data_IF_105886609101
#
_entry.id   IF_105886609101
#
_cell.length_a   1.000
_cell.length_b   1.000
_cell.length_c   1.000
_cell.angle_alpha   90.00
_cell.angle_beta   90.00
_cell.angle_gamma   90.00
#
_symmetry.space_group_name_H-M   'P 1'
#
loop_
_entity.id
_entity.type
_entity.pdbx_description
1 polymer ?
#
# COMPACT_ATOMS: atom_id res chain seq x y z
N UNK A 1 -21.38 -0.82 2.57
CA UNK A 1 -21.15 -2.14 1.38
C UNK A 1 -20.10 -3.40 2.11
N UNK A 2 -20.31 -3.97 2.32
CA UNK A 2 -18.91 -4.82 2.47
C UNK A 2 -18.15 -4.65 1.92
N UNK A 3 -16.31 -4.75 2.76
CA UNK A 3 -15.12 -4.57 1.90
C UNK A 3 -15.20 -5.74 1.51
N UNK A 4 -14.79 -5.34 -0.13
CA UNK A 4 -14.28 -6.38 -1.20
C UNK A 4 -12.84 -6.89 -1.09
N UNK A 5 -12.27 -5.50 -0.65
CA UNK A 5 -10.46 -5.59 -1.57
C UNK A 5 -9.78 -4.89 -0.54
N UNK A 6 -8.72 -5.21 0.11
CA UNK A 6 -7.65 -4.21 1.02
C UNK A 6 -6.40 -4.02 0.35
N UNK A 7 -6.12 -2.52 0.07
CA UNK A 7 -5.46 -2.51 -0.86
C UNK A 7 -4.11 -1.81 -0.10
N UNK A 8 -2.89 -2.53 0.17
CA UNK A 8 -1.47 -1.57 1.10
C UNK A 8 -0.84 -0.79 -0.02
N UNK A 9 -0.35 -0.17 0.57
CA UNK A 9 1.12 0.59 0.55
C UNK A 9 2.11 -0.76 1.02
N UNK A 10 3.13 -0.55 0.21
CA UNK A 10 4.38 -1.60 0.69
C UNK A 10 5.29 -0.84 1.55
N UNK A 11 6.03 -0.03 1.65
CA UNK A 11 7.42 0.18 2.72
C UNK A 11 6.52 1.60 4.12
N UNK A 12 7.12 0.62 4.70
CA UNK A 12 6.55 1.18 5.98
C UNK A 12 5.42 0.74 6.56
N UNK A 13 4.36 0.65 5.81
CA UNK A 13 3.24 -0.89 5.51
C UNK A 13 3.29 -2.26 5.67
N UNK A 14 3.89 -2.53 4.77
CA UNK A 14 3.80 -4.14 4.97
C UNK A 14 4.99 -4.63 5.37
N UNK A 15 6.30 -3.53 4.67
CA UNK A 15 7.79 -4.24 5.07
C UNK A 15 8.27 -3.29 5.81
N UNK A 16 9.35 -3.05 6.86
CA UNK A 16 9.81 -2.36 6.93
C UNK A 16 10.56 -0.84 5.83
N UNK A 17 10.46 0.17 5.94
CA UNK A 17 10.69 1.41 5.19
C UNK A 17 12.51 1.27 5.04
N UNK A 18 13.12 0.98 3.51
CA UNK A 18 14.39 1.20 3.66
C UNK A 18 14.41 2.05 2.02
N UNK A 19 15.17 3.16 2.39
CA UNK A 19 15.35 4.29 1.09
C UNK A 19 15.91 3.40 -0.17
N UNK A 20 14.76 3.69 -1.28
CA UNK A 20 15.14 3.74 -2.51
C UNK A 20 15.70 2.10 -2.08
N UNK A 21 14.91 0.91 -1.48
CA UNK A 21 15.56 -0.76 -1.76
C UNK A 21 15.06 -1.08 -3.05
N UNK A 22 16.25 -1.57 -3.36
CA UNK A 22 16.36 -2.64 -4.73
C UNK A 22 16.86 -3.70 -4.41
N UNK A 23 17.60 -4.01 -3.01
CA UNK A 23 17.95 -5.76 -2.52
C UNK A 23 16.61 -6.18 -1.66
N UNK A 24 15.99 -7.56 -2.28
CA UNK A 24 15.74 -8.52 -1.83
C UNK A 24 15.70 -9.12 -0.66
N UNK A 25 17.11 -9.10 -0.69
CA UNK A 25 17.90 -9.33 0.91
C UNK A 25 17.64 -8.71 1.61
N UNK A 26 16.89 -7.26 2.14
CA UNK A 26 16.63 -6.25 2.92
C UNK A 26 15.32 -6.31 2.89
N UNK A 27 14.29 -7.17 2.70
CA UNK A 27 12.84 -6.97 2.61
C UNK A 27 12.33 -7.66 4.06
N UNK A 28 12.03 -7.13 5.34
CA UNK A 28 12.05 -7.59 6.39
C UNK A 28 9.96 -6.99 6.51
N UNK A 29 9.45 -8.20 6.47
CA UNK A 29 7.84 -7.68 7.08
C UNK A 29 7.57 -6.80 8.58
N UNK A 30 7.04 -6.21 8.62
CA UNK A 30 6.62 -5.38 9.95
C UNK A 30 5.79 -6.77 10.84
N UNK A 31 6.11 -6.32 12.01
CA UNK A 31 4.74 -7.40 13.29
C UNK A 31 3.66 -7.31 12.52
N UNK A 32 2.83 -8.23 12.51
CA UNK A 32 1.43 -8.51 12.68
C UNK A 32 1.67 -8.14 11.07
N UNK A 33 2.14 -8.33 9.99
CA UNK A 33 1.73 -8.16 8.39
C UNK A 33 1.31 -9.34 8.10
N UNK A 34 2.26 -10.58 8.53
CA UNK A 34 1.53 -11.95 7.97
C UNK A 34 -0.19 -12.06 8.24
N UNK A 35 0.04 -11.99 9.71
CA UNK A 35 -1.35 -12.51 10.00
C UNK A 35 -2.73 -11.61 9.67
N UNK A 36 -2.01 -10.35 9.61
CA UNK A 36 -2.70 -9.50 8.82
C UNK A 36 -3.97 -9.88 7.44
N UNK A 37 -2.48 -10.25 6.44
CA UNK A 37 -3.11 -10.51 5.31
C UNK A 37 -3.60 -11.93 5.13
N UNK A 38 -2.79 -13.00 6.10
CA UNK A 38 -3.97 -14.17 6.30
C UNK A 38 -5.69 -13.82 6.93
N UNK A 39 -5.58 -13.31 7.15
CA UNK A 39 -6.88 -12.73 8.09
C UNK A 39 -8.05 -12.43 6.97
N UNK A 40 -7.78 -11.41 5.84
CA UNK A 40 -8.47 -10.87 4.88
C UNK A 40 -8.95 -12.18 4.38
N UNK A 41 -7.62 -12.94 3.68
CA UNK A 41 -8.07 -13.86 2.90
C UNK A 41 -8.33 -15.01 3.63
N UNK A 42 -8.59 -15.60 4.72
CA UNK A 42 -9.76 -16.28 5.10
C UNK A 42 -10.64 -16.19 5.48
N UNK A 43 -10.95 -14.64 5.08
CA UNK A 43 -12.45 -14.00 4.59
C UNK A 43 -12.89 -14.11 3.15
N UNK A 44 -12.25 -14.52 2.66
CA UNK A 44 -12.28 -13.99 1.05
C UNK A 44 -12.41 -12.96 0.58
N UNK A 45 -11.32 -11.65 1.44
CA UNK A 45 -10.95 -10.42 0.56
C UNK A 45 -10.29 -10.48 0.18
N UNK A 46 -10.23 -9.78 -1.15
CA UNK A 46 -8.97 -9.34 -2.07
C UNK A 46 -8.06 -8.67 -1.35
N UNK A 47 -6.67 -9.24 -2.36
CA UNK A 47 -5.34 -8.14 -0.93
C UNK A 47 -4.48 -7.89 -2.51
N UNK A 48 -4.26 -6.26 -2.26
CA UNK A 48 -3.44 -5.84 -3.43
C UNK A 48 -2.47 -4.87 -2.81
N UNK A 49 -1.31 -4.49 -3.57
CA UNK A 49 -0.13 -3.30 -3.16
C UNK A 49 -0.63 -2.14 -4.29
N UNK A 50 -0.38 -1.40 -3.28
CA UNK A 50 -0.44 -0.12 -4.56
C UNK A 50 0.87 1.16 -3.73
N UNK A 51 2.04 1.19 -4.81
CA UNK A 51 3.29 1.94 -4.01
C UNK A 51 4.28 2.78 -4.67
N UNK A 52 4.05 3.87 -4.11
CA UNK A 52 5.28 4.55 -4.99
C UNK A 52 6.66 4.38 -4.96
N UNK A 53 7.25 4.20 -5.82
CA UNK A 53 8.77 3.90 -6.38
C UNK A 53 9.28 5.28 -6.94
N UNK A 54 9.76 6.32 -6.69
CA UNK A 54 10.34 7.74 -7.50
C UNK A 54 11.84 6.92 -7.34
N UNK A 55 12.38 6.20 -6.63
CA UNK A 55 13.44 5.94 -6.95
C UNK A 55 13.93 5.06 -8.41
N UNK A 56 13.32 5.12 -8.98
CA UNK A 56 13.14 4.27 -10.68
C UNK A 56 13.25 6.03 -11.75
N UNK A 57 12.40 6.84 -11.42
CA UNK A 57 12.69 8.02 -11.88
C UNK A 57 13.67 8.82 -12.02
N UNK A 58 14.24 8.79 -10.64
CA UNK A 58 15.48 9.39 -9.95
C UNK A 58 16.77 8.35 -10.60
N UNK A 59 16.85 7.32 -11.30
CA UNK A 59 18.13 6.42 -11.57
C UNK A 59 18.42 5.31 -10.29
N UNK A 60 18.28 5.60 -8.93
CA UNK A 60 18.41 5.04 -7.84
C UNK A 60 18.30 3.24 -7.97
N UNK A 61 17.16 3.45 -8.92
CA UNK A 61 16.63 2.01 -8.69
C UNK A 61 16.46 1.86 -10.49
N UNK A 62 16.44 0.41 -10.67
CA UNK A 62 15.85 0.22 -11.82
C UNK A 62 14.33 -0.82 -11.91
N UNK A 63 12.98 -0.86 -12.85
CA UNK A 63 12.31 -1.88 -12.61
C UNK A 63 12.05 -2.61 -12.30
N UNK A 64 13.63 -3.42 -12.66
CA UNK A 64 13.50 -4.90 -12.55
C UNK A 64 14.16 -4.96 -10.78
N UNK A 65 14.91 -4.25 -10.42
CA UNK A 65 15.08 -3.89 -8.87
C UNK A 65 13.89 -3.94 -7.95
N UNK A 66 12.65 -2.60 -8.02
CA UNK A 66 11.49 -2.94 -7.72
C UNK A 66 10.57 -3.93 -7.28
N UNK A 67 10.34 -4.87 -8.87
CA UNK A 67 9.63 -5.93 -9.18
C UNK A 67 10.49 -7.05 -8.07
N UNK A 68 12.19 -7.20 -8.18
CA UNK A 68 12.35 -8.42 -7.37
C UNK A 68 12.22 -7.92 -5.69
N UNK A 69 12.15 -6.97 -5.66
CA UNK A 69 11.61 -6.36 -4.35
C UNK A 69 10.19 -6.80 -3.86
N UNK A 70 9.38 -6.49 -4.99
CA UNK A 70 7.62 -7.03 -4.88
C UNK A 70 7.67 -8.37 -4.83
N UNK A 71 8.57 -9.22 -5.29
CA UNK A 71 8.48 -10.62 -5.59
C UNK A 71 8.74 -11.01 -4.26
N UNK A 72 9.89 -10.47 -3.67
CA UNK A 72 9.94 -11.04 -1.93
C UNK A 72 9.30 -10.74 -1.00
N UNK A 73 8.56 -9.49 -1.15
CA UNK A 73 7.22 -9.48 -0.39
C UNK A 73 6.25 -10.29 -0.85
N UNK A 74 5.94 -10.96 -2.12
CA UNK A 74 4.86 -11.45 -2.22
C UNK A 74 5.43 -13.43 -1.30
N UNK A 75 6.76 -13.63 -2.21
CA UNK A 75 7.50 -14.80 -1.29
C UNK A 75 7.11 -14.63 0.28
N UNK A 76 7.12 -13.42 1.31
CA UNK A 76 6.60 -13.63 2.35
C UNK A 76 5.70 -13.25 2.70
N UNK A 77 4.71 -12.31 2.40
CA UNK A 77 3.23 -12.43 2.81
C UNK A 77 2.19 -12.60 1.68
N UNK A 78 3.08 -12.84 0.56
CA UNK A 78 2.05 -13.00 -0.50
C UNK A 78 1.43 -14.31 -0.83
N UNK A 79 0.45 -14.61 -1.87
CA UNK A 79 0.81 -13.76 -3.21
C UNK A 79 -0.50 -12.50 -3.03
N UNK A 80 -0.20 -11.87 -3.32
CA UNK A 80 -1.34 -10.47 -3.69
C UNK A 80 -1.96 -10.68 -5.03
N UNK A 81 -3.28 -10.50 -4.98
CA UNK A 81 -4.12 -10.68 -5.98
C UNK A 81 -3.54 -9.45 -7.30
N UNK A 82 -3.26 -8.13 -6.84
CA UNK A 82 -2.88 -7.25 -7.26
C UNK A 82 -1.50 -6.24 -7.28
N UNK A 83 -0.80 -5.83 -8.16
CA UNK A 83 0.31 -4.97 -7.54
C UNK A 83 0.55 -4.32 -8.94
N UNK A 84 0.07 -2.91 -7.99
CA UNK A 84 0.16 -1.45 -9.15
C UNK A 84 1.44 -0.47 -8.27
N UNK A 85 2.18 -0.25 -9.18
CA UNK A 85 3.43 0.73 -8.99
C UNK A 85 3.60 1.77 -9.58
N UNK A 86 3.70 2.88 -8.83
CA UNK A 86 4.05 4.07 -9.64
C UNK A 86 5.78 4.29 -9.63
N UNK A 87 6.26 4.37 -10.97
CA UNK A 87 7.57 4.47 -11.01
C UNK A 87 8.19 6.20 -11.18
N UNK A 88 7.41 7.37 -11.40
CA UNK A 88 7.47 8.64 -11.74
C UNK A 88 7.92 9.66 -10.53
N UNK A 89 8.40 10.76 -10.83
CA UNK A 89 8.88 11.38 -9.91
C UNK A 89 8.12 12.04 -9.38
N UNK A 90 7.83 13.20 -7.93
CA UNK A 90 6.63 13.63 -7.61
C UNK A 90 6.32 14.71 -8.18
N UNK A 91 7.32 15.70 -9.57
CA UNK A 91 6.78 16.69 -10.13
C UNK A 91 6.03 15.98 -11.69
N UNK A 92 6.20 14.87 -12.05
CA UNK A 92 5.97 14.51 -13.22
C UNK A 92 4.47 14.58 -13.86
N UNK A 93 3.68 14.68 -12.87
CA UNK A 93 2.17 15.25 -12.95
C UNK A 93 1.51 14.05 -13.81
N UNK A 94 2.11 12.64 -13.39
CA UNK A 94 1.40 11.33 -13.52
C UNK A 94 -0.18 11.23 -12.86
N UNK A 95 -1.06 10.23 -13.50
CA UNK A 95 -2.43 10.07 -12.72
C UNK A 95 -2.17 8.79 -12.13
N UNK A 96 -1.08 8.67 -11.96
CA UNK A 96 -0.67 7.34 -10.86
C UNK A 96 -0.26 7.55 -9.37
N UNK A 97 0.78 8.45 -9.33
CA UNK A 97 1.51 8.55 -7.70
C UNK A 97 0.40 9.25 -7.07
N UNK A 98 0.49 8.20 -5.98
CA UNK A 98 -0.03 8.73 -4.66
C UNK A 98 0.26 10.31 -3.97
N UNK A 99 -0.38 11.16 -3.64
CA UNK A 99 -1.90 11.19 -3.67
C UNK A 99 -3.02 11.19 -4.74
N UNK A 100 -2.75 11.18 -5.73
CA UNK A 100 -3.89 10.81 -7.07
C UNK A 100 -3.90 9.39 -6.93
N UNK A 101 -4.93 9.22 -7.31
CA UNK A 101 -6.11 7.89 -7.47
C UNK A 101 -5.71 6.88 -8.43
N UNK A 102 -5.24 7.16 -9.07
CA UNK A 102 -5.26 6.09 -10.41
C UNK A 102 -4.73 4.77 -9.82
N UNK A 103 -3.72 4.28 -9.13
CA UNK A 103 -3.54 3.23 -8.69
C UNK A 103 -4.46 2.14 -7.79
N UNK A 104 -4.81 2.83 -6.75
CA UNK A 104 -6.31 2.62 -6.64
C UNK A 104 -7.20 2.08 -7.66
N UNK A 105 -7.85 3.32 -8.61
CA UNK A 105 -8.77 2.74 -9.65
C UNK A 105 -8.37 1.42 -10.27
N UNK A 106 -7.03 1.56 -10.55
CA UNK A 106 -6.51 0.10 -11.49
C UNK A 106 -6.91 -1.13 -10.94
N UNK A 107 -6.02 -0.83 -9.39
CA UNK A 107 -6.39 -2.18 -8.49
C UNK A 107 -7.28 -2.71 -8.43
N UNK A 108 -8.47 -1.52 -8.07
CA UNK A 108 -9.68 -1.99 -7.94
C UNK A 108 -10.81 -2.82 -9.04
N UNK A 109 -10.67 -2.33 -9.88
CA UNK A 109 -10.80 -2.72 -11.56
C UNK A 109 -10.30 -3.77 -11.64
N UNK A 110 -9.17 -4.31 -11.06
CA UNK A 110 -8.63 -5.37 -11.66
C UNK A 110 -9.40 -6.70 -10.26
N UNK A 111 -9.61 -6.37 -9.48
CA UNK A 111 -9.82 -7.28 -8.23
C UNK A 111 -11.49 -7.47 -8.55
N UNK A 112 -11.98 -6.83 -9.59
CA UNK A 112 -13.39 -6.75 -9.96
C UNK A 112 -14.42 -6.10 -8.56
N UNK A 113 -13.65 -5.16 -8.01
CA UNK A 113 -14.49 -4.45 -6.94
C UNK A 113 -14.93 -2.66 -7.06
N UNK A 114 -15.88 -2.36 -6.33
CA UNK A 114 -15.87 -1.00 -6.75
C UNK A 114 -15.04 0.07 -5.57
N UNK A 115 -14.67 0.96 -6.10
CA UNK A 115 -13.96 1.71 -4.76
C UNK A 115 -14.28 1.73 -3.62
N UNK A 116 -15.49 2.08 -4.13
CA UNK A 116 -16.65 2.08 -2.03
C UNK A 116 -16.28 0.90 -1.35
N UNK A 117 -16.01 -0.07 -1.80
CA UNK A 117 -15.76 -1.40 -1.39
C UNK A 117 -14.97 -2.06 -1.38
N UNK A 118 -13.52 -0.95 -1.59
CA UNK A 118 -11.84 -1.25 -0.74
C UNK A 118 -11.73 -0.27 0.23
N UNK A 119 -10.51 -0.47 0.67
CA UNK A 119 -9.94 -0.14 2.20
C UNK A 119 -8.58 -0.01 1.48
N UNK A 120 -7.96 0.92 1.72
CA UNK A 120 -6.30 1.20 1.43
C UNK A 120 -5.68 1.76 2.85
N UNK A 121 -4.75 0.96 3.01
CA UNK A 121 -3.84 0.67 3.88
C UNK A 121 -2.82 1.65 3.95
N UNK A 122 -1.91 2.58 4.44
CA UNK A 122 -0.78 2.43 4.45
C UNK A 122 0.00 3.58 6.06
N UNK A 123 0.68 4.30 5.77
CA UNK A 123 1.51 4.80 6.79
C UNK A 123 1.44 6.28 6.76
N UNK A 124 1.68 6.81 5.67
CA UNK A 124 1.21 8.48 5.22
C UNK A 124 -0.15 8.90 4.46
N UNK A 125 -0.16 10.18 4.74
CA UNK A 125 -1.31 10.67 4.18
C UNK A 125 -1.82 10.98 2.92
N UNK A 126 -0.74 10.42 1.80
CA UNK A 126 -0.55 10.92 0.71
C UNK A 126 -1.75 8.96 0.27
N UNK A 127 -1.32 8.23 1.24
CA UNK A 127 -1.99 6.91 0.63
C UNK A 127 -3.66 7.24 1.25
N UNK A 128 -3.65 8.06 2.22
CA UNK A 128 -5.08 7.86 2.90
C UNK A 128 -6.31 9.11 1.82
N UNK A 129 -4.96 10.19 1.40
CA UNK A 129 -5.67 10.53 0.02
C UNK A 129 -6.13 9.88 -1.13
N UNK A 130 -5.26 8.73 -1.49
CA UNK A 130 -5.43 8.28 -2.66
C UNK A 130 -6.27 7.77 -2.64
N UNK A 131 -6.73 7.08 -1.74
CA UNK A 131 -8.21 5.89 -0.94
C UNK A 131 -9.24 7.16 -0.94
N UNK A 132 -9.67 8.46 -0.64
CA UNK A 132 -10.77 9.56 -0.65
C UNK A 132 -10.90 9.90 -2.06
N UNK A 133 -10.16 10.49 -2.95
CA UNK A 133 -10.00 10.56 -3.86
C UNK A 133 -10.29 9.38 -5.13
N UNK A 134 -9.69 8.01 -4.46
CA UNK A 134 -10.83 6.80 -5.52
C UNK A 134 -12.34 6.79 -4.82
N UNK A 135 -12.89 7.39 -3.80
CA UNK A 135 -14.01 6.80 -3.23
C UNK A 135 -13.92 5.52 -2.59
N UNK A 136 -12.67 5.31 -1.81
CA UNK A 136 -12.27 4.20 -1.47
C UNK A 136 -11.82 4.62 0.29
N UNK A 137 -12.04 3.77 1.29
CA UNK A 137 -11.86 4.20 2.60
C UNK A 137 -10.58 3.94 2.88
N UNK A 138 -9.70 4.83 3.37
CA UNK A 138 -8.64 4.89 4.23
C UNK A 138 -7.81 4.77 5.39
N UNK A 139 -7.03 3.82 5.82
CA UNK A 139 -6.75 3.51 6.81
C UNK A 139 -5.43 3.92 7.30
N UNK A 140 -5.17 5.02 8.10
CA UNK A 140 -3.54 5.08 8.64
C UNK A 140 -3.28 4.24 9.63
N UNK A 141 -1.75 3.73 9.27
CA UNK A 141 -1.09 2.90 10.66
C UNK A 141 0.13 3.67 10.37
N UNK A 142 0.15 4.56 11.72
CA UNK A 142 1.32 5.52 11.75
C UNK A 142 2.66 4.88 12.27
N UNK A 143 3.58 5.00 11.60
CA UNK A 143 5.26 4.98 12.21
C UNK A 143 5.72 5.76 12.91
N UNK A 144 6.95 5.56 13.28
CA UNK A 144 8.07 6.80 13.76
C UNK A 144 8.02 8.13 12.58
N UNK A 145 7.86 7.44 11.62
CA UNK A 145 8.15 8.50 10.42
C UNK A 145 6.76 9.07 9.77
N UNK A 146 5.72 8.54 10.47
CA UNK A 146 4.38 9.57 10.03
C UNK A 146 4.13 10.71 10.75
N UNK A 147 3.92 11.89 9.63
CA UNK A 147 3.86 13.05 10.08
C UNK A 147 2.92 13.27 11.64
N UNK A 148 2.38 13.80 12.64
CA UNK A 148 1.97 14.13 13.38
C UNK A 148 0.33 14.57 13.39
N UNK A 149 0.83 15.33 11.93
CA UNK A 149 -0.52 16.07 11.19
C UNK A 149 -1.31 14.90 10.28
N UNK A 150 -0.90 14.35 9.71
CA UNK A 150 -1.36 13.05 9.03
C UNK A 150 -2.02 12.22 9.66
N UNK A 151 -1.57 11.83 11.01
CA UNK A 151 -2.58 11.31 11.65
C UNK A 151 -3.60 11.57 12.60
N UNK A 152 -3.51 13.34 13.11
CA UNK A 152 -4.28 13.58 13.37
C UNK A 152 -5.48 14.28 12.32
N UNK A 153 -5.26 13.89 11.26
CA UNK A 153 -5.65 14.88 10.15
C UNK A 153 -6.65 13.42 9.57
N UNK A 154 -6.26 11.99 9.30
CA UNK A 154 -6.92 11.15 9.62
C UNK A 154 -8.11 10.40 9.51
N UNK A 155 -9.15 10.24 9.42
CA UNK A 155 -10.49 10.10 9.79
C UNK A 155 -10.40 8.59 10.58
N UNK A 156 -9.54 7.43 10.64
CA UNK A 156 -9.15 6.24 10.80
C UNK A 156 -7.57 5.36 11.37
N UNK A 157 -7.06 6.14 12.25
CA UNK A 157 -5.74 6.05 12.45
C UNK A 157 -5.80 4.72 13.99
N UNK A 158 -4.62 3.78 13.09
CA UNK A 158 -5.00 2.76 13.94
C UNK A 158 -3.68 2.21 14.52
N UNK A 159 -3.35 1.26 15.50
CA UNK A 159 -1.96 1.44 16.07
C UNK A 159 -1.26 0.14 15.20
N UNK A 160 -1.44 -0.72 14.42
CA UNK A 160 -0.91 -1.83 13.61
C UNK A 160 -2.01 -2.41 12.67
N UNK A 161 -1.40 -2.89 12.02
CA UNK A 161 -2.26 -3.71 10.54
C UNK A 161 -3.18 -4.58 11.12
N UNK A 162 -3.00 -5.45 12.36
CA UNK A 162 -3.78 -6.26 13.06
C UNK A 162 -4.95 -5.68 13.39
N UNK A 163 -5.28 -4.52 13.83
CA UNK A 163 -5.99 -3.82 14.44
C UNK A 163 -6.32 -2.94 13.27
N UNK A 164 -6.46 -2.63 11.63
CA UNK A 164 -6.52 -2.15 10.81
C UNK A 164 -7.49 -3.10 10.18
N UNK A 165 -7.02 -4.68 10.30
CA UNK A 165 -8.08 -5.59 8.97
C UNK A 165 -9.25 -6.26 10.17
N UNK A 166 -9.29 -5.57 11.41
CA UNK A 166 -10.29 -6.12 12.24
C UNK A 166 -11.24 -4.69 12.55
N UNK A 167 -10.89 -3.67 12.43
CA UNK A 167 -11.89 -2.65 11.88
C UNK A 167 -12.80 -2.61 10.74
#
# INVERSE_FOLDING_TARGET
SPVRAVLFDRDGTLVHDVPYNGDPGRVRPVDGAREAVAALRARGIRTGVVTNQSGIARGLLTVADARAVNRRVDDLLGPFDVWELCPHAPDAGCGCRKPRPGMVLRAAGRLGADPADCVVIGDIGADIEAAHRAGAHGILVPTPATRPQETAEAPWAVPDLTAAVRA
#
